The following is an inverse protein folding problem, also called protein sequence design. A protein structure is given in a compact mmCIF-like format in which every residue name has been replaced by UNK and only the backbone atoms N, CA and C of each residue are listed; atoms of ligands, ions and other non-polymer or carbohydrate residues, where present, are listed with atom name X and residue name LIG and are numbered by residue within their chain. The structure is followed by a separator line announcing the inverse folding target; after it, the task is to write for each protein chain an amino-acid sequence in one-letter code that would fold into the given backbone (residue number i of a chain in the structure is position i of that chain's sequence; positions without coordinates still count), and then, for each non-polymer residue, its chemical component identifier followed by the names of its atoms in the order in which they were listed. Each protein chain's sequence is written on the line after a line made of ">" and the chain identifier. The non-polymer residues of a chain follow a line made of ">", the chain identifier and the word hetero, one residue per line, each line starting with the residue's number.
data_IF_839389652424
#
_entry.id   IF_839389652424
#
_cell.length_a   1.000
_cell.length_b   1.000
_cell.length_c   1.000
_cell.angle_alpha   90.00
_cell.angle_beta   90.00
_cell.angle_gamma   90.00
#
_symmetry.space_group_name_H-M   'P 1'
#
loop_
_entity.id
_entity.type
_entity.pdbx_description
1 polymer ?
#
# COMPACT_ATOMS: atom_id res chain seq x y z
N UNK A 1 2.21 1.72 -5.35
CA UNK A 1 1.46 0.71 -6.15
C UNK A 1 2.01 1.67 -7.51
N UNK A 2 2.22 0.82 -8.89
CA UNK A 2 2.13 1.21 -10.07
C UNK A 2 0.72 1.29 -10.44
N UNK A 3 0.58 2.39 -11.85
CA UNK A 3 -0.55 2.63 -12.29
C UNK A 3 -1.29 1.42 -12.52
N UNK A 4 -1.24 0.25 -13.60
CA UNK A 4 -1.57 -0.99 -13.37
C UNK A 4 -1.88 -1.88 -11.97
N UNK A 5 -1.13 -1.90 -11.29
CA UNK A 5 -1.73 -2.17 -9.94
C UNK A 5 -2.87 -1.35 -9.48
N UNK A 6 -3.25 -0.21 -9.82
CA UNK A 6 -4.43 0.49 -9.01
C UNK A 6 -5.10 -0.25 -10.13
N UNK A 7 -5.41 0.22 -11.33
CA UNK A 7 -6.32 -0.74 -12.38
C UNK A 7 -7.03 -1.82 -12.48
N UNK A 8 -5.78 -2.68 -11.90
CA UNK A 8 -5.85 -4.08 -11.51
C UNK A 8 -6.93 -4.43 -9.88
N UNK A 9 -6.79 -3.36 -9.19
CA UNK A 9 -7.19 -3.67 -7.98
C UNK A 9 -8.56 -2.85 -7.69
N UNK A 10 -9.06 -1.91 -8.66
CA UNK A 10 -10.12 -0.85 -8.51
C UNK A 10 -10.90 -2.01 -9.65
N UNK A 11 -10.81 -3.21 -10.31
CA UNK A 11 -11.79 -3.68 -11.13
C UNK A 11 -12.04 -3.52 -12.60
N UNK A 12 -11.54 -2.30 -12.81
CA UNK A 12 -11.81 -1.58 -13.66
C UNK A 12 -11.20 -1.99 -15.24
N UNK A 13 -9.69 -3.10 -15.03
CA UNK A 13 -9.23 -4.17 -15.90
C UNK A 13 -9.68 -5.17 -16.46
N UNK A 14 -10.23 -4.98 -17.83
CA UNK A 14 -10.68 -6.66 -17.87
C UNK A 14 -9.78 -7.60 -18.53
N UNK A 15 -8.83 -8.27 -17.22
CA UNK A 15 -8.19 -9.19 -17.25
C UNK A 15 -8.45 -10.30 -16.22
N UNK A 16 -7.95 -11.38 -16.39
CA UNK A 16 -8.07 -12.94 -15.67
C UNK A 16 -7.90 -12.73 -14.79
N UNK A 17 -8.32 -12.86 -13.53
CA UNK A 17 -8.51 -13.68 -12.16
C UNK A 17 -6.88 -13.51 -11.78
N UNK A 18 -5.93 -14.10 -12.40
CA UNK A 18 -4.84 -14.66 -11.77
C UNK A 18 -3.64 -13.39 -11.75
N UNK A 19 -4.40 -12.36 -12.62
CA UNK A 19 -3.70 -10.64 -12.58
C UNK A 19 -4.23 -9.65 -11.65
N UNK A 20 -5.31 -10.48 -11.40
CA UNK A 20 -5.73 -9.27 -10.30
C UNK A 20 -5.28 -9.73 -8.78
N UNK A 21 -5.34 -11.05 -8.62
CA UNK A 21 -4.79 -11.73 -7.39
C UNK A 21 -3.36 -11.64 -7.59
N UNK A 22 -1.91 -11.59 -8.52
CA UNK A 22 -0.81 -11.07 -8.57
C UNK A 22 -0.78 -9.88 -8.22
N UNK A 23 -1.51 -8.81 -8.73
CA UNK A 23 -1.82 -7.21 -8.45
C UNK A 23 -1.79 -7.11 -6.75
N UNK A 24 -2.93 -8.09 -6.09
CA UNK A 24 -3.09 -7.79 -4.59
C UNK A 24 -2.12 -8.65 -3.74
N UNK A 25 -1.08 -9.62 -4.36
CA UNK A 25 -0.27 -9.75 -3.95
C UNK A 25 0.74 -9.37 -3.81
N UNK A 26 1.21 -8.55 -4.79
CA UNK A 26 2.15 -7.71 -4.78
C UNK A 26 1.92 -6.45 -3.68
N UNK A 27 0.72 -5.87 -3.62
CA UNK A 27 0.31 -4.93 -3.00
C UNK A 27 0.11 -5.06 -1.20
N UNK A 28 0.33 -6.44 -1.20
CA UNK A 28 0.50 -7.05 0.43
C UNK A 28 1.66 -7.20 0.97
N UNK A 29 2.29 -7.52 0.47
CA UNK A 29 4.00 -7.05 0.32
C UNK A 29 4.37 -5.97 0.56
N UNK A 30 3.82 -4.91 -0.20
CA UNK A 30 4.54 -3.39 -0.07
C UNK A 30 3.27 -3.17 1.29
N UNK A 31 2.32 -3.34 1.97
CA UNK A 31 1.88 -3.21 3.19
C UNK A 31 2.25 -3.43 4.48
N UNK A 32 3.14 -4.84 4.10
CA UNK A 32 3.73 -5.72 5.52
C UNK A 32 5.01 -5.09 5.64
N UNK A 33 6.11 -4.21 4.07
CA UNK A 33 7.37 -3.10 4.04
C UNK A 33 6.59 -1.90 4.52
N UNK A 34 5.57 -1.28 4.30
CA UNK A 34 4.95 0.00 5.15
C UNK A 34 4.56 -0.03 6.53
N UNK A 35 4.51 -1.43 6.98
CA UNK A 35 4.05 -1.65 9.04
C UNK A 35 5.57 -1.57 8.83
N UNK A 36 6.97 -1.81 9.04
CA UNK A 36 8.20 -1.85 9.06
C UNK A 36 8.61 -0.36 9.18
N UNK A 37 8.20 0.36 8.37
CA UNK A 37 8.64 1.66 7.77
C UNK A 37 7.77 2.76 8.97
N UNK A 38 7.13 1.98 8.89
CA UNK A 38 6.08 2.62 9.92
C UNK A 38 6.52 2.66 11.23
N UNK A 39 7.13 1.89 11.77
CA UNK A 39 7.60 1.38 13.27
C UNK A 39 8.99 2.21 13.65
N UNK A 40 9.92 2.00 12.23
CA UNK A 40 11.25 3.30 12.02
C UNK A 40 10.87 4.49 12.15
N UNK A 41 9.95 5.15 11.73
CA UNK A 41 9.24 6.17 11.50
C UNK A 41 9.12 7.10 12.57
N UNK A 42 8.14 6.31 13.37
CA UNK A 42 7.49 6.09 15.14
C UNK A 42 8.96 6.12 16.01
N UNK A 43 9.97 5.55 15.87
CA UNK A 43 11.02 5.62 17.08
C UNK A 43 11.65 6.87 16.33
N UNK A 44 12.06 7.00 15.51
CA UNK A 44 13.51 7.95 15.09
C UNK A 44 12.65 9.04 14.08
N UNK A 45 11.59 9.11 13.71
CA UNK A 45 11.36 10.48 12.62
C UNK A 45 9.75 10.89 13.25
N UNK A 46 9.28 10.97 14.46
CA UNK A 46 7.92 11.12 15.18
C UNK A 46 6.81 11.89 14.21
N UNK A 47 7.40 12.76 13.60
CA UNK A 47 7.06 14.15 13.02
C UNK A 47 6.07 13.37 11.47
N UNK A 48 7.66 12.48 10.86
CA UNK A 48 7.38 11.97 9.61
C UNK A 48 6.04 10.87 9.98
N UNK A 49 6.09 9.96 10.94
CA UNK A 49 4.94 8.63 11.42
C UNK A 49 3.79 9.46 11.97
N UNK A 50 3.44 10.69 11.82
CA UNK A 50 2.42 11.29 12.08
C UNK A 50 1.91 11.93 10.40
N UNK A 51 2.64 12.62 10.07
CA UNK A 51 1.92 12.44 8.80
C UNK A 51 1.61 11.36 7.77
N UNK A 52 2.14 10.24 8.29
CA UNK A 52 1.94 8.95 7.61
C UNK A 52 0.65 8.61 7.81
N UNK A 53 0.56 8.69 9.29
CA UNK A 53 -0.81 8.21 10.21
C UNK A 53 -2.18 8.88 9.68
N UNK A 54 -1.91 10.26 9.74
CA UNK A 54 -2.80 10.97 9.29
C UNK A 54 -2.85 10.86 7.52
N UNK A 55 -2.30 10.94 7.02
CA UNK A 55 -2.40 10.42 5.37
C UNK A 55 -3.14 8.90 5.04
N UNK A 56 -3.39 8.00 5.98
CA UNK A 56 -4.28 6.54 5.58
C UNK A 56 -4.88 6.21 6.84
N UNK A 57 -5.08 7.31 8.11
CA UNK A 57 -6.08 6.76 8.30
C UNK A 57 -7.40 7.77 9.27
N UNK A 58 -6.94 8.75 8.88
CA UNK A 58 -8.32 9.85 8.84
C UNK A 58 -9.20 10.10 7.80
N UNK A 59 -9.56 8.93 7.01
CA UNK A 59 -10.73 8.94 6.19
C UNK A 59 -12.11 7.87 6.69
#
# INVERSE_FOLDING_TARGET
>A
MTATDRERITGEADVPDSKRYEAASRIRKRIEELEQDAEILEEYHPGLYKELREAVCDK
#
